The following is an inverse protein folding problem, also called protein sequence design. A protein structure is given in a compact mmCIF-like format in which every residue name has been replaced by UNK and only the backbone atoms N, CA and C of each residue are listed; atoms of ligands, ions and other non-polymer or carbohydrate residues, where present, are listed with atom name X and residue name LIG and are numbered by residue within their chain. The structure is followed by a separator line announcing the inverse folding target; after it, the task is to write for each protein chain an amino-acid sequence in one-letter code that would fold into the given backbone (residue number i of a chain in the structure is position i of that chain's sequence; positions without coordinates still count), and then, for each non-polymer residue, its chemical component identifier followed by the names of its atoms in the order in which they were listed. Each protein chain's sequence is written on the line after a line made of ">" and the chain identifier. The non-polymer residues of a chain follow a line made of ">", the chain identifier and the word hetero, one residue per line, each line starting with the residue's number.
data_IF_832528384594
#
_entry.id   IF_832528384594
#
_cell.length_a   1.000
_cell.length_b   1.000
_cell.length_c   1.000
_cell.angle_alpha   90.00
_cell.angle_beta   90.00
_cell.angle_gamma   90.00
#
_symmetry.space_group_name_H-M   'P 1'
#
loop_
_entity.id
_entity.type
_entity.pdbx_description
1 polymer ?
#
# COMPACT_ATOMS: atom_id res chain seq x y z
N UNK A 1 28.31 11.14 7.68
CA UNK A 1 26.94 11.09 8.22
C UNK A 1 26.24 10.67 7.05
N UNK A 2 25.33 9.62 7.26
CA UNK A 2 25.19 8.62 6.36
C UNK A 2 23.54 9.24 6.40
N UNK A 3 22.97 10.47 5.18
CA UNK A 3 21.65 10.68 5.53
C UNK A 3 21.68 10.46 3.93
N UNK A 4 20.57 9.04 3.40
CA UNK A 4 19.72 8.49 2.37
C UNK A 4 18.19 9.03 2.01
N UNK A 5 18.21 9.67 1.00
CA UNK A 5 16.70 10.51 0.62
C UNK A 5 16.31 9.71 -0.46
N UNK A 6 15.07 9.87 -0.70
CA UNK A 6 14.71 9.36 -2.07
C UNK A 6 13.42 9.65 -2.03
N UNK A 7 12.93 9.45 -3.31
CA UNK A 7 11.19 10.10 -3.56
C UNK A 7 10.81 8.46 -4.28
N UNK A 8 9.67 7.88 -3.75
CA UNK A 8 8.94 6.56 -3.89
C UNK A 8 7.52 7.05 -3.82
N UNK A 9 6.62 6.10 -4.73
CA UNK A 9 5.14 6.49 -4.46
C UNK A 9 4.72 5.59 -3.35
N UNK A 10 3.72 6.48 -2.66
CA UNK A 10 3.34 6.09 -1.14
C UNK A 10 2.73 4.92 -1.30
N UNK A 11 2.41 4.41 -1.96
CA UNK A 11 2.05 2.71 -2.07
C UNK A 11 2.68 1.89 -3.46
N UNK A 12 2.82 1.09 -3.98
CA UNK A 12 3.02 0.32 -4.76
C UNK A 12 1.72 -0.06 -5.78
N UNK A 13 1.61 0.82 -6.48
CA UNK A 13 0.43 0.85 -7.67
C UNK A 13 0.63 -0.43 -8.36
N UNK A 14 -0.47 -1.32 -7.91
CA UNK A 14 -0.32 -2.59 -9.27
C UNK A 14 -1.27 -1.61 -10.05
N UNK A 15 -0.68 -1.36 -11.61
CA UNK A 15 -1.29 -0.52 -12.27
C UNK A 15 -2.73 -1.40 -12.87
N UNK A 16 -4.03 -1.12 -12.40
CA UNK A 16 -4.51 -1.87 -12.81
C UNK A 16 -5.35 -2.03 -14.26
N UNK A 17 -5.03 -3.27 -14.78
CA UNK A 17 -5.18 -3.35 -15.90
C UNK A 17 -6.09 -2.80 -16.54
N UNK A 18 -6.59 -2.58 -17.68
CA UNK A 18 -8.16 -2.04 -18.41
C UNK A 18 -9.03 -3.65 -18.28
N UNK A 19 -7.99 -4.59 -18.22
CA UNK A 19 -9.67 -5.80 -18.15
C UNK A 19 -9.65 -5.92 -16.74
N UNK A 20 -9.61 -5.26 -15.78
CA UNK A 20 -9.92 -5.15 -14.68
C UNK A 20 -11.30 -4.39 -14.25
N UNK A 21 -11.67 -2.74 -15.45
CA UNK A 21 -12.71 -2.19 -15.05
C UNK A 21 -13.39 -2.84 -15.91
N UNK A 22 -12.53 -3.59 -17.36
CA UNK A 22 -14.06 -4.17 -18.05
C UNK A 22 -14.58 -5.60 -17.38
N UNK A 23 -14.34 -6.35 -16.42
CA UNK A 23 -14.56 -7.75 -15.87
C UNK A 23 -15.53 -6.75 -14.67
N UNK A 24 -14.94 -5.74 -13.74
CA UNK A 24 -15.88 -5.85 -12.73
C UNK A 24 -17.13 -4.65 -14.02
N UNK A 25 -16.96 -4.01 -14.49
CA UNK A 25 -17.91 -3.69 -15.47
C UNK A 25 -19.12 -4.60 -15.44
N UNK A 26 -18.42 -5.53 -15.94
CA UNK A 26 -19.42 -7.15 -16.50
C UNK A 26 -20.42 -7.51 -15.20
N UNK A 27 -19.69 -7.67 -14.07
CA UNK A 27 -20.46 -7.80 -13.26
C UNK A 27 -21.11 -6.60 -12.11
N UNK A 28 -21.12 -5.92 -12.23
CA UNK A 28 -21.95 -4.93 -11.97
C UNK A 28 -23.12 -4.90 -13.14
N UNK A 29 -22.92 -5.36 -14.04
CA UNK A 29 -24.07 -4.87 -15.31
C UNK A 29 -24.81 -6.13 -14.90
N UNK A 30 -24.20 -7.36 -14.60
CA UNK A 30 -25.10 -8.95 -14.27
C UNK A 30 -26.23 -8.85 -13.07
N UNK A 31 -25.39 -8.01 -12.17
CA UNK A 31 -26.08 -7.37 -10.55
C UNK A 31 -27.26 -6.85 -11.00
N UNK A 32 -27.02 -5.38 -11.60
CA UNK A 32 -28.21 -4.54 -12.34
C UNK A 32 -29.07 -5.26 -12.64
N UNK A 33 -28.85 -6.20 -13.79
CA UNK A 33 -29.97 -6.50 -14.74
C UNK A 33 -30.82 -7.46 -14.03
N UNK A 34 -30.16 -8.50 -12.75
CA UNK A 34 -30.75 -9.20 -11.98
C UNK A 34 -31.39 -8.33 -10.95
N UNK A 35 -31.27 -7.20 -10.55
CA UNK A 35 -31.98 -6.18 -9.60
C UNK A 35 -33.04 -5.71 -10.34
N UNK A 36 -33.24 -5.60 -11.49
CA UNK A 36 -33.72 -5.14 -12.08
C UNK A 36 -35.05 -5.96 -12.37
N UNK A 37 -34.98 -7.63 -12.66
CA UNK A 37 -35.60 -8.43 -12.89
C UNK A 37 -36.20 -8.70 -11.68
N UNK A 38 -35.72 -8.77 -10.05
CA UNK A 38 -36.28 -8.43 -9.30
C UNK A 38 -37.18 -7.13 -8.57
N UNK A 39 -37.18 -6.57 -9.66
CA UNK A 39 -37.94 -5.03 -9.01
C UNK A 39 -37.27 -4.16 -7.90
N UNK A 40 -35.78 -4.80 -7.77
CA UNK A 40 -35.36 -4.03 -6.64
C UNK A 40 -34.62 -3.06 -6.79
N UNK A 41 -35.94 -1.97 -6.38
CA UNK A 41 -34.84 -0.46 -6.66
C UNK A 41 -33.72 -0.18 -5.55
N UNK A 42 -33.69 -0.46 -4.77
CA UNK A 42 -32.51 -0.09 -3.60
C UNK A 42 -31.58 -1.17 -4.02
N UNK A 43 -31.18 -2.09 -4.35
CA UNK A 43 -30.63 -3.08 -4.54
C UNK A 43 -29.73 -2.22 -6.11
N UNK A 44 -30.09 -1.74 -7.29
CA UNK A 44 -29.72 -1.17 -7.93
C UNK A 44 -28.58 0.41 -7.69
N UNK A 45 -29.20 0.88 -6.81
CA UNK A 45 -28.88 1.66 -6.28
C UNK A 45 -27.61 1.59 -5.70
N UNK A 46 -27.31 0.73 -4.52
CA UNK A 46 -26.15 -0.05 -4.24
C UNK A 46 -25.17 -0.28 -4.45
N UNK A 47 -25.68 -1.46 -5.76
CA UNK A 47 -24.32 -1.90 -6.70
C UNK A 47 -23.72 -0.64 -7.46
N UNK A 48 -24.68 0.39 -8.03
CA UNK A 48 -24.37 1.79 -8.80
C UNK A 48 -23.67 2.41 -8.11
N UNK A 49 -23.84 2.59 -6.87
CA UNK A 49 -22.74 3.79 -5.79
C UNK A 49 -21.63 2.95 -5.55
N UNK A 50 -21.76 1.66 -5.36
CA UNK A 50 -20.39 0.86 -4.98
C UNK A 50 -19.58 0.73 -6.36
N UNK A 51 -20.29 0.46 -7.09
CA UNK A 51 -19.60 0.20 -8.19
C UNK A 51 -18.47 1.65 -8.27
N UNK A 52 -19.22 2.24 -8.51
CA UNK A 52 -18.66 4.07 -8.71
C UNK A 52 -17.71 3.99 -7.63
N UNK A 53 -17.90 3.92 -6.66
CA UNK A 53 -16.57 4.15 -5.02
C UNK A 53 -15.39 3.00 -5.27
N UNK A 54 -15.96 2.15 -5.59
CA UNK A 54 -14.52 1.16 -5.94
C UNK A 54 -13.88 1.58 -7.16
N UNK A 55 -14.41 1.90 -8.36
CA UNK A 55 -13.97 2.69 -9.54
C UNK A 55 -12.89 4.09 -9.17
N UNK A 56 -13.68 5.02 -8.64
CA UNK A 56 -12.70 6.15 -7.60
C UNK A 56 -11.48 6.00 -6.62
N UNK A 57 -11.78 5.20 -5.90
CA UNK A 57 -10.68 4.61 -5.38
C UNK A 57 -9.62 3.68 -6.10
N UNK A 58 -9.88 3.10 -7.31
CA UNK A 58 -8.84 2.29 -8.10
C UNK A 58 -8.62 3.66 -8.90
N UNK A 59 -8.60 4.57 -9.09
CA UNK A 59 -8.51 5.77 -10.02
C UNK A 59 -6.99 6.70 -9.21
N UNK A 60 -6.98 6.46 -7.81
CA UNK A 60 -6.18 7.35 -7.20
C UNK A 60 -4.90 6.91 -7.06
N UNK A 61 -4.47 7.81 -7.90
CA UNK A 61 -2.61 7.66 -8.24
C UNK A 61 -2.10 8.15 -6.96
N UNK A 62 -1.23 7.45 -6.53
CA UNK A 62 -0.28 6.96 -5.09
C UNK A 62 0.53 8.42 -5.61
N UNK A 63 0.45 8.89 -4.24
CA UNK A 63 0.93 10.14 -4.15
C UNK A 63 2.12 10.18 -4.22
N UNK A 64 3.35 11.04 -4.65
CA UNK A 64 4.86 10.60 -4.85
C UNK A 64 5.09 10.90 -3.16
N UNK A 65 5.81 10.36 -2.25
CA UNK A 65 6.37 10.53 -0.71
C UNK A 65 7.70 11.15 -1.00
N UNK A 66 7.98 12.36 -0.14
CA UNK A 66 9.77 12.57 0.18
C UNK A 66 10.12 11.48 1.47
N UNK A 67 11.08 10.64 0.85
CA UNK A 67 11.57 9.84 2.24
C UNK A 67 13.17 9.76 2.65
N UNK A 68 13.40 10.29 3.78
CA UNK A 68 15.08 10.41 4.56
C UNK A 68 14.97 9.98 5.71
N UNK A 69 16.05 8.83 5.73
CA UNK A 69 16.68 8.20 6.73
C UNK A 69 17.73 9.18 7.51
N UNK A 70 17.34 9.65 8.44
CA UNK A 70 18.17 10.82 9.72
C UNK A 70 18.57 9.80 10.73
N UNK A 71 19.93 10.39 11.63
CA UNK A 71 19.99 9.76 12.83
C UNK A 71 18.75 9.44 13.66
N UNK A 72 17.95 10.75 14.15
CA UNK A 72 16.87 10.72 14.76
C UNK A 72 15.65 9.79 14.09
N UNK A 73 15.43 9.60 13.22
CA UNK A 73 14.32 8.78 12.68
C UNK A 73 14.24 8.54 11.36
N UNK A 74 13.12 8.62 10.69
CA UNK A 74 12.57 8.31 9.67
C UNK A 74 12.03 9.44 8.96
N UNK A 75 12.11 10.32 8.16
CA UNK A 75 11.00 11.49 7.78
C UNK A 75 9.96 11.03 6.44
N UNK A 76 9.47 10.99 6.41
CA UNK A 76 7.87 10.69 5.51
C UNK A 76 7.14 12.15 5.16
N UNK A 77 7.62 13.19 4.21
CA UNK A 77 7.38 14.03 3.72
C UNK A 77 7.82 15.43 4.65
N UNK A 78 6.60 15.54 5.72
CA UNK A 78 7.18 16.33 6.57
C UNK A 78 6.72 16.13 7.83
N UNK A 79 6.51 14.64 8.06
CA UNK A 79 6.25 13.91 9.40
C UNK A 79 7.69 13.16 9.50
N UNK A 80 8.23 13.13 11.08
CA UNK A 80 9.56 12.73 11.30
C UNK A 80 8.89 11.60 12.71
N UNK A 81 9.13 10.26 12.03
CA UNK A 81 9.01 9.12 12.73
C UNK A 81 10.41 9.12 13.32
N UNK A 82 10.42 9.36 14.60
CA UNK A 82 11.49 8.87 15.60
C UNK A 82 11.51 7.59 16.01
N UNK A 83 13.01 6.98 15.93
CA UNK A 83 12.93 5.32 16.27
C UNK A 83 12.44 4.92 17.31
N UNK A 84 12.20 6.19 18.18
CA UNK A 84 11.81 6.05 19.79
C UNK A 84 10.11 5.40 19.39
N UNK A 85 9.44 5.64 18.27
CA UNK A 85 8.60 5.73 18.22
C UNK A 85 8.01 4.10 17.37
N UNK A 86 9.23 3.87 16.75
CA UNK A 86 9.16 2.31 15.94
C UNK A 86 9.53 1.24 16.84
N UNK A 87 9.37 0.06 16.52
CA UNK A 87 9.54 -1.22 17.41
C UNK A 87 10.04 -2.23 16.60
N UNK A 88 9.95 -2.03 15.17
CA UNK A 88 10.85 -2.58 14.15
C UNK A 88 10.51 -2.84 12.78
N UNK A 89 11.41 -3.05 12.40
CA UNK A 89 11.49 -3.11 10.55
C UNK A 89 11.59 -4.76 9.83
N UNK A 90 10.96 -4.86 8.50
CA UNK A 90 11.09 -5.71 7.99
C UNK A 90 11.36 -5.43 6.07
N UNK A 91 11.98 -6.40 5.54
CA UNK A 91 12.34 -5.52 3.78
C UNK A 91 11.66 -7.25 3.60
N UNK A 92 10.73 -6.10 2.80
CA UNK A 92 9.95 -7.41 1.34
C UNK A 92 10.92 -7.21 0.11
N UNK A 93 11.68 -8.28 0.31
CA UNK A 93 12.18 -8.44 -1.25
C UNK A 93 11.93 -9.37 -1.94
N UNK A 94 11.16 -9.13 -3.43
CA UNK A 94 11.06 -10.27 -4.09
C UNK A 94 10.65 -9.94 -5.41
N UNK A 95 11.66 -9.57 -5.81
CA UNK A 95 11.88 -9.20 -7.40
C UNK A 95 11.79 -9.83 -8.63
N UNK A 96 10.64 -9.26 -9.30
CA UNK A 96 10.40 -8.34 -9.70
C UNK A 96 9.52 -7.18 -9.24
N UNK A 97 8.57 -7.75 -8.58
CA UNK A 97 7.74 -7.16 -8.17
C UNK A 97 7.45 -6.49 -6.35
N UNK A 98 8.80 -6.74 -5.83
CA UNK A 98 8.61 -6.61 -4.46
C UNK A 98 9.97 -5.97 -4.08
N UNK A 99 9.19 -5.09 -3.63
CA UNK A 99 11.06 -4.13 -3.18
C UNK A 99 10.20 -2.96 -2.32
N UNK A 100 9.86 -3.53 -1.05
CA UNK A 100 9.24 -2.72 -0.14
C UNK A 100 10.11 -2.35 1.38
N UNK A 101 10.17 -1.95 2.39
CA UNK A 101 10.04 -1.54 3.37
C UNK A 101 8.88 -1.01 4.65
N UNK A 102 8.94 -1.93 5.87
CA UNK A 102 7.80 -2.64 6.40
C UNK A 102 8.41 -2.06 7.79
N UNK A 103 7.84 -0.53 8.09
CA UNK A 103 8.15 -0.60 9.67
C UNK A 103 6.99 -0.30 10.44
N UNK A 104 7.05 -1.26 11.67
CA UNK A 104 6.18 -1.38 13.18
C UNK A 104 5.84 -0.28 13.72
N UNK A 105 5.15 0.74 14.06
CA UNK A 105 4.80 1.47 14.99
C UNK A 105 4.79 0.96 16.38
N UNK A 106 4.50 1.74 17.19
CA UNK A 106 4.49 1.45 18.63
C UNK A 106 2.98 2.06 18.92
N UNK A 107 2.72 3.01 17.96
CA UNK A 107 0.95 3.11 18.08
C UNK A 107 0.11 2.42 17.83
N UNK A 108 -1.34 2.03 18.35
CA UNK A 108 -2.29 1.42 18.10
C UNK A 108 -3.17 1.75 16.54
N UNK A 109 -3.17 2.66 16.37
CA UNK A 109 -4.02 3.59 15.42
C UNK A 109 -3.47 3.18 13.66
N UNK A 110 -1.92 3.28 14.00
CA UNK A 110 -1.39 2.26 12.31
C UNK A 110 0.07 1.94 13.13
N UNK A 111 -0.49 0.34 12.92
CA UNK A 111 0.46 -0.52 13.47
C UNK A 111 1.80 -0.88 12.17
N UNK A 112 1.66 -0.82 11.06
CA UNK A 112 2.56 -0.61 10.00
C UNK A 112 2.27 0.48 9.00
N UNK A 113 3.83 0.71 8.98
CA UNK A 113 4.01 1.85 8.07
C UNK A 113 4.78 1.12 6.64
N UNK A 114 4.18 0.75 5.40
CA UNK A 114 4.91 -0.04 4.45
C UNK A 114 5.35 1.28 3.33
N UNK A 115 6.43 1.53 2.65
CA UNK A 115 7.41 1.95 2.54
C UNK A 115 8.17 1.87 1.11
N UNK A 116 7.76 2.14 -0.09
CA UNK A 116 8.53 1.29 -1.19
C UNK A 116 9.96 1.70 -1.31
N UNK A 117 10.88 1.13 -2.13
CA UNK A 117 12.21 1.02 -1.60
C UNK A 117 12.77 1.83 -2.92
N UNK A 118 11.89 1.67 -4.17
CA UNK A 118 11.92 2.33 -5.74
C UNK A 118 13.16 1.36 -6.19
N UNK A 119 14.56 2.71 -6.43
CA UNK A 119 15.73 2.07 -7.27
C UNK A 119 16.82 1.78 -5.94
N UNK A 120 16.39 2.53 -4.77
CA UNK A 120 17.27 1.85 -3.71
C UNK A 120 17.71 0.63 -3.46
N UNK A 121 18.67 0.84 -3.17
CA UNK A 121 19.32 -0.84 -2.38
C UNK A 121 19.11 -1.21 -1.71
N UNK A 122 18.43 -2.35 -1.31
CA UNK A 122 17.51 -2.63 0.04
C UNK A 122 18.70 -3.01 1.04
N UNK A 123 19.97 -3.27 0.82
CA UNK A 123 21.17 -4.10 1.29
C UNK A 123 21.62 -2.90 1.68
N UNK A 124 21.56 -1.63 1.58
CA UNK A 124 22.50 0.12 2.12
C UNK A 124 21.27 0.00 3.14
N UNK A 125 19.89 0.43 2.96
CA UNK A 125 18.91 0.67 3.54
C UNK A 125 18.92 -0.40 5.06
N UNK A 126 19.05 -1.44 4.67
CA UNK A 126 19.08 -2.43 5.56
C UNK A 126 19.77 -2.04 6.51
N UNK A 127 21.52 -2.23 6.59
CA UNK A 127 22.54 -1.65 6.86
C UNK A 127 22.96 -0.34 7.21
N UNK A 128 21.79 0.47 7.63
CA UNK A 128 21.48 1.31 8.07
C UNK A 128 20.62 1.47 9.40
N UNK A 129 19.11 0.96 8.81
CA UNK A 129 17.84 0.87 9.69
C UNK A 129 18.62 -0.40 10.76
N UNK A 130 19.44 -1.00 10.96
CA UNK A 130 19.96 -2.29 11.88
C UNK A 130 20.64 -1.46 12.86
N UNK A 131 21.66 0.03 12.37
CA UNK A 131 22.12 0.61 13.85
C UNK A 131 21.25 1.00 14.65
N UNK A 132 19.96 1.40 14.20
CA UNK A 132 19.10 2.19 15.05
C UNK A 132 17.52 1.27 15.15
N UNK A 133 17.09 0.37 14.70
CA UNK A 133 15.66 -0.80 14.90
C UNK A 133 16.28 -2.13 14.69
N UNK A 134 15.54 -2.94 15.52
CA UNK A 134 15.69 -4.44 15.23
C UNK A 134 15.16 -5.05 14.33
N UNK A 135 15.94 -5.59 13.54
CA UNK A 135 14.86 -6.30 12.58
C UNK A 135 14.17 -7.61 13.01
N UNK A 136 12.71 -7.43 12.63
CA UNK A 136 11.88 -8.59 12.71
C UNK A 136 11.15 -9.26 11.72
N UNK A 137 10.99 -10.40 11.45
CA UNK A 137 9.99 -10.87 10.36
C UNK A 137 8.41 -10.30 10.76
N UNK A 138 7.81 -9.44 9.59
CA UNK A 138 6.48 -9.05 9.64
C UNK A 138 5.58 -10.10 8.80
N UNK A 139 4.49 -10.49 9.42
CA UNK A 139 3.93 -11.00 8.24
C UNK A 139 2.76 -10.46 7.49
N UNK A 140 3.06 -10.62 6.42
CA UNK A 140 2.11 -9.76 5.48
C UNK A 140 0.62 -9.97 5.79
N UNK A 141 -0.55 -8.94 6.23
CA UNK A 141 -1.64 -9.39 6.31
C UNK A 141 -2.27 -9.96 5.13
N UNK A 142 -3.02 -11.05 5.46
CA UNK A 142 -3.89 -12.07 4.91
C UNK A 142 -4.64 -11.12 3.48
N UNK A 143 -4.65 -9.58 3.84
CA UNK A 143 -5.76 -8.66 2.84
C UNK A 143 -4.58 -8.43 2.05
N UNK A 144 -3.37 -8.23 2.63
CA UNK A 144 -2.73 -7.36 1.34
C UNK A 144 -2.40 -8.60 0.69
N UNK A 145 -1.66 -9.66 0.69
CA UNK A 145 -1.88 -10.97 -0.29
C UNK A 145 -3.44 -11.44 -0.85
N UNK A 146 -4.22 -11.20 -0.38
CA UNK A 146 -5.18 -11.04 -1.13
C UNK A 146 -5.77 -9.80 -2.43
N UNK A 147 -5.06 -8.63 -1.65
CA UNK A 147 -5.36 -7.69 -2.70
C UNK A 147 -4.31 -7.68 -3.58
N UNK A 148 -2.92 -8.67 -3.67
CA UNK A 148 -2.44 -9.01 -4.70
C UNK A 148 -2.51 -9.55 -5.52
N UNK A 149 -3.35 -11.12 -5.30
CA UNK A 149 -3.58 -12.14 -5.86
C UNK A 149 -4.66 -11.60 -6.82
N UNK A 150 -5.35 -10.52 -6.42
CA UNK A 150 -6.48 -9.81 -7.13
C UNK A 150 -6.15 -8.61 -7.89
N UNK A 151 -4.74 -7.72 -7.63
CA UNK A 151 -4.61 -6.95 -8.34
C UNK A 151 -5.03 -6.03 -8.07
N UNK A 152 -5.48 -5.82 -6.83
CA UNK A 152 -6.09 -4.76 -5.62
C UNK A 152 -5.06 -3.59 -5.54
#
# INVERSE_FOLDING_TARGET
>A
MDKIEWTAPEFTQYSKSQSWFNISALIAFGLVVWAALTKNILLIIIIVLGYFSVAAFGLKQPRKIHLAITSKGIMIDNLLYTYDNLKSFWIFYSPPEIKELSLRSKKMTMPFIKIPLGEQNPVEVRKILLKYLPEKKQEESIIDNLARSLRF
#
